data_IF_158330489399
#
_entry.id   IF_158330489399
#
_cell.length_a   1.000
_cell.length_b   1.000
_cell.length_c   1.000
_cell.angle_alpha   90.00
_cell.angle_beta   90.00
_cell.angle_gamma   90.00
#
_symmetry.space_group_name_H-M   'P 1'
#
loop_
_entity.id
_entity.type
_entity.pdbx_description
1 polymer ?
#
# COMPACT_ATOMS: atom_id res chain seq x y z
N UNK A 1 22.63 -33.03 19.11
CA UNK A 1 22.32 -32.38 17.97
C UNK A 1 21.39 -31.36 18.05
N UNK A 2 21.77 -30.09 18.16
CA UNK A 2 20.64 -28.61 17.83
C UNK A 2 21.45 -27.82 17.75
N UNK A 3 21.56 -27.75 16.38
CA UNK A 3 22.35 -26.24 15.70
C UNK A 3 21.04 -24.99 15.92
N UNK A 4 20.94 -24.41 16.83
CA UNK A 4 20.77 -23.20 16.99
C UNK A 4 21.49 -22.53 15.72
N UNK A 5 20.84 -22.28 14.08
CA UNK A 5 21.21 -21.50 13.22
C UNK A 5 21.19 -19.84 13.49
N UNK A 6 22.12 -19.25 14.05
CA UNK A 6 22.20 -18.37 14.77
C UNK A 6 22.83 -17.50 13.25
N UNK A 7 21.24 -16.91 12.95
CA UNK A 7 21.53 -15.18 11.97
C UNK A 7 22.74 -14.88 11.83
N UNK A 8 23.51 -14.78 10.92
CA UNK A 8 24.94 -14.50 10.66
C UNK A 8 24.04 -12.91 10.05
N UNK A 9 24.46 -11.85 10.85
CA UNK A 9 24.56 -10.58 10.48
C UNK A 9 25.95 -9.57 9.10
N UNK A 10 25.55 -10.21 7.77
CA UNK A 10 26.44 -10.03 6.96
C UNK A 10 25.25 -10.90 5.45
N UNK A 11 24.45 -11.47 5.35
CA UNK A 11 23.56 -12.02 4.21
C UNK A 11 23.06 -10.74 3.12
N UNK A 12 23.72 -9.92 2.59
CA UNK A 12 23.68 -8.94 1.62
C UNK A 12 22.25 -10.16 0.50
N UNK A 13 21.23 -9.60 0.57
CA UNK A 13 20.32 -10.58 -0.33
C UNK A 13 20.98 -9.90 -1.65
N UNK A 14 21.94 -10.72 -2.49
CA UNK A 14 22.18 -10.75 -3.75
C UNK A 14 21.23 -10.89 -4.83
N UNK A 15 21.00 -10.39 -5.54
CA UNK A 15 19.33 -9.92 -6.38
C UNK A 15 19.74 -11.41 -6.90
N UNK A 16 18.34 -12.01 -7.04
CA UNK A 16 18.04 -13.21 -7.43
C UNK A 16 17.78 -13.59 -8.57
N UNK A 17 16.88 -12.30 -8.96
CA UNK A 17 16.89 -11.92 -10.59
C UNK A 17 17.42 -10.43 -11.33
N UNK A 18 17.60 -10.51 -11.99
CA UNK A 18 18.74 -8.90 -12.98
C UNK A 18 17.29 -8.58 -14.08
N UNK A 19 16.91 -7.65 -13.90
CA UNK A 19 15.87 -7.06 -15.20
C UNK A 19 16.68 -6.14 -15.91
N UNK A 20 16.00 -6.87 -17.45
CA UNK A 20 17.47 -5.95 -18.05
C UNK A 20 16.73 -4.24 -18.24
N UNK A 21 17.15 -3.64 -19.16
CA UNK A 21 16.96 -1.95 -18.92
C UNK A 21 15.43 -2.12 -19.30
N UNK A 22 15.12 -2.52 -20.84
CA UNK A 22 13.78 -2.56 -21.26
C UNK A 22 12.55 -2.89 -20.51
N UNK A 23 13.29 -4.21 -19.90
CA UNK A 23 11.75 -5.22 -19.41
C UNK A 23 11.77 -4.39 -17.60
N UNK A 24 12.41 -3.89 -17.04
CA UNK A 24 11.86 -3.28 -16.00
C UNK A 24 11.32 -1.97 -16.25
N UNK A 25 11.51 -1.03 -17.66
CA UNK A 25 10.90 0.59 -18.17
C UNK A 25 9.71 -0.13 -18.39
N UNK A 26 9.15 -1.67 -19.06
CA UNK A 26 8.07 -1.83 -18.86
C UNK A 26 7.33 -2.06 -17.69
N UNK A 27 7.78 -2.34 -17.07
CA UNK A 27 7.19 -3.33 -15.52
C UNK A 27 6.76 -1.86 -15.02
N UNK A 28 7.68 -0.68 -14.55
CA UNK A 28 7.70 0.46 -13.94
C UNK A 28 6.47 1.55 -14.85
N UNK A 29 6.20 1.33 -16.20
CA UNK A 29 4.91 2.06 -16.98
C UNK A 29 3.86 1.17 -16.56
N UNK A 30 3.73 -0.05 -16.79
CA UNK A 30 2.45 -1.10 -16.46
C UNK A 30 2.22 -0.91 -15.07
N UNK A 31 2.66 -0.71 -14.22
CA UNK A 31 3.01 -0.27 -12.79
C UNK A 31 1.65 1.38 -13.28
N UNK A 32 2.53 2.24 -13.43
CA UNK A 32 2.15 3.58 -13.04
C UNK A 32 1.08 3.87 -13.78
N UNK A 33 0.75 3.08 -15.29
CA UNK A 33 -0.71 2.76 -16.18
C UNK A 33 -1.88 2.45 -15.00
N UNK A 34 -1.92 1.34 -14.18
CA UNK A 34 -2.68 0.72 -13.38
C UNK A 34 -2.96 1.55 -12.25
N UNK A 35 -1.78 2.14 -11.56
CA UNK A 35 -2.25 3.28 -10.69
C UNK A 35 -3.19 4.69 -11.28
N UNK A 36 -2.93 4.89 -12.27
CA UNK A 36 -3.10 6.20 -12.90
C UNK A 36 -4.76 5.49 -13.43
N UNK A 37 -4.81 4.78 -13.44
CA UNK A 37 -6.31 3.89 -13.99
C UNK A 37 -7.50 3.77 -12.46
N UNK A 38 -6.55 3.39 -11.30
CA UNK A 38 -7.19 3.15 -9.78
C UNK A 38 -7.64 4.37 -9.36
N UNK A 39 -6.80 5.76 -9.79
CA UNK A 39 -6.32 6.84 -9.07
C UNK A 39 -7.40 7.88 -9.87
N UNK A 40 -7.81 7.77 -11.06
CA UNK A 40 -8.61 8.68 -12.37
C UNK A 40 -9.54 9.54 -11.45
N UNK A 41 -10.24 8.39 -11.04
CA UNK A 41 -11.92 9.00 -9.99
C UNK A 41 -11.69 10.01 -9.19
N UNK A 42 -10.66 9.76 -8.26
CA UNK A 42 -10.16 10.70 -7.19
C UNK A 42 -10.13 11.99 -7.82
N UNK A 43 -8.75 12.08 -8.65
CA UNK A 43 -7.93 13.45 -9.36
C UNK A 43 -9.53 14.41 -9.96
N UNK A 44 -10.04 13.51 -10.95
CA UNK A 44 -11.37 13.99 -11.71
C UNK A 44 -12.37 14.75 -10.59
N UNK A 45 -12.32 14.32 -9.22
CA UNK A 45 -13.23 14.97 -8.33
C UNK A 45 -12.30 16.28 -7.80
N UNK A 46 -11.28 15.28 -7.48
CA UNK A 46 -10.51 16.96 -6.23
C UNK A 46 -10.39 17.86 -7.68
N UNK A 47 -10.41 17.91 -8.74
CA UNK A 47 -10.28 19.05 -9.99
C UNK A 47 -11.26 19.62 -9.81
N UNK A 48 -12.43 18.93 -9.84
CA UNK A 48 -14.01 19.88 -9.77
C UNK A 48 -14.46 20.03 -8.16
N UNK A 49 -13.25 19.68 -7.15
CA UNK A 49 -13.51 20.52 -5.94
C UNK A 49 -14.79 19.24 -5.09
N UNK A 50 -15.26 18.71 -6.10
CA UNK A 50 -16.14 17.21 -5.35
C UNK A 50 -15.02 16.38 -3.91
N UNK A 51 -16.30 16.12 -3.27
CA UNK A 51 -15.64 14.97 -1.91
C UNK A 51 -16.26 13.90 -2.25
N UNK A 52 -15.32 12.69 -1.87
CA UNK A 52 -16.15 11.37 -1.77
C UNK A 52 -15.50 10.81 -0.24
N UNK A 53 -16.75 10.80 0.11
CA UNK A 53 -16.66 10.26 1.89
C UNK A 53 -15.34 8.98 1.90
N UNK A 54 -15.54 7.87 1.51
CA UNK A 54 -14.98 7.02 1.48
C UNK A 54 -14.09 6.81 0.60
N UNK A 55 -13.87 6.93 -0.87
CA UNK A 55 -12.51 7.21 -1.66
C UNK A 55 -11.16 7.93 -1.21
N UNK A 56 -12.04 9.40 -0.75
CA UNK A 56 -11.27 10.59 -0.41
C UNK A 56 -9.90 10.03 0.86
N UNK A 57 -10.69 9.20 1.99
CA UNK A 57 -10.48 8.78 3.04
C UNK A 57 -8.67 8.00 2.96
N UNK A 58 -8.47 7.67 2.08
CA UNK A 58 -7.39 7.08 2.00
C UNK A 58 -6.15 8.22 1.60
N UNK A 59 -6.38 9.41 0.58
CA UNK A 59 -5.72 10.10 0.79
C UNK A 59 -5.70 11.57 1.91
N UNK A 60 -6.90 11.55 2.15
CA UNK A 60 -7.05 12.77 3.71
C UNK A 60 -6.32 11.87 4.89
N UNK A 61 -6.77 10.52 4.81
CA UNK A 61 -6.14 10.02 6.59
C UNK A 61 -5.32 9.59 6.51
N UNK A 62 -4.25 9.14 5.67
CA UNK A 62 -3.44 8.36 5.36
C UNK A 62 -2.03 9.37 4.69
N UNK A 63 -2.77 10.58 4.27
CA UNK A 63 -2.09 11.60 3.50
C UNK A 63 -0.97 10.90 2.45
N UNK A 64 -1.76 9.60 1.89
CA UNK A 64 -0.88 9.50 0.68
C UNK A 64 -1.62 10.14 -0.34
N UNK A 65 -0.38 10.29 -1.71
CA UNK A 65 -0.92 10.83 -3.09
C UNK A 65 -0.82 9.85 -4.52
N UNK A 66 -1.73 10.08 -5.11
CA UNK A 66 -1.56 9.01 -6.55
C UNK A 66 0.10 9.14 -6.93
N UNK A 67 0.74 10.35 -7.15
CA UNK A 67 2.34 10.21 -7.29
C UNK A 67 3.01 9.21 -6.25
N UNK A 68 3.21 9.09 -5.06
CA UNK A 68 3.42 7.87 -4.14
C UNK A 68 3.19 6.84 -5.07
N UNK A 69 1.79 6.52 -4.79
CA UNK A 69 1.57 5.09 -5.55
C UNK A 69 1.92 4.70 -6.65
N UNK A 70 2.47 5.78 -8.15
CA UNK A 70 2.65 5.68 -9.02
C UNK A 70 3.94 5.20 -8.98
N UNK A 71 4.71 5.15 -8.32
CA UNK A 71 6.43 5.22 -7.84
C UNK A 71 6.38 3.77 -7.82
N UNK A 72 7.01 2.70 -9.03
CA UNK A 72 7.41 1.20 -8.76
C UNK A 72 8.58 0.78 -7.55
N UNK A 73 8.44 -0.36 -7.18
CA UNK A 73 9.37 -0.71 -6.49
C UNK A 73 9.54 -2.10 -7.02
N UNK A 74 11.05 -2.82 -7.56
CA UNK A 74 10.94 -4.29 -8.00
C UNK A 74 11.01 -4.73 -7.41
N UNK A 75 10.85 -4.74 -5.81
CA UNK A 75 11.45 -6.13 -4.53
C UNK A 75 12.62 -6.14 -4.15
N UNK A 76 12.78 -6.81 -3.18
CA UNK A 76 14.18 -6.80 -2.35
C UNK A 76 15.16 -7.83 -2.96
N UNK A 77 14.79 -8.40 -3.72
CA UNK A 77 15.78 -9.57 -4.45
C UNK A 77 15.79 -9.26 -6.04
N UNK A 78 15.62 -8.14 -6.38
CA UNK A 78 15.91 -7.88 -8.02
C UNK A 78 16.61 -6.79 -8.31
N UNK A 79 17.79 -6.93 -9.04
CA UNK A 79 18.39 -5.58 -9.94
C UNK A 79 18.14 -5.38 -10.97
N UNK A 80 17.77 -3.97 -11.08
CA UNK A 80 17.74 -3.42 -12.25
C UNK A 80 18.83 -2.84 -13.37
N UNK A 81 19.05 -3.18 -14.62
CA UNK A 81 20.49 -2.86 -15.23
C UNK A 81 20.08 -1.67 -15.81
N UNK A 82 21.39 -0.52 -15.74
CA UNK A 82 20.98 0.63 -16.21
C UNK A 82 20.94 1.83 -15.35
N UNK A 83 20.92 2.66 -16.44
CA UNK A 83 20.32 4.33 -15.04
C UNK A 83 18.79 3.97 -14.81
N UNK A 84 18.31 4.07 -13.70
CA UNK A 84 17.25 4.11 -13.07
C UNK A 84 17.30 5.11 -12.10
N UNK A 85 15.67 5.54 -11.87
CA UNK A 85 15.59 6.86 -11.27
C UNK A 85 16.14 6.49 -9.30
N UNK A 86 15.78 4.73 -9.03
CA UNK A 86 15.99 4.20 -7.89
C UNK A 86 17.51 4.77 -7.57
N UNK A 87 18.61 4.62 -8.26
CA UNK A 87 19.78 4.76 -7.64
C UNK A 87 19.71 6.16 -6.52
N UNK A 88 18.99 7.29 -6.89
CA UNK A 88 18.14 8.49 -5.94
C UNK A 88 17.42 8.48 -4.39
N UNK A 89 17.07 7.10 -4.66
CA UNK A 89 16.22 6.86 -3.36
C UNK A 89 16.59 6.25 -2.57
N UNK A 90 16.02 6.29 -1.22
CA UNK A 90 16.40 5.94 0.00
C UNK A 90 16.93 4.63 -0.20
N UNK A 91 17.26 4.11 0.74
CA UNK A 91 17.53 2.36 0.91
C UNK A 91 18.33 1.64 -0.76
N UNK A 92 18.86 2.20 -1.95
CA UNK A 92 18.96 1.52 -2.85
C UNK A 92 20.28 1.76 -2.66
N UNK A 93 21.19 0.79 -3.65
CA UNK A 93 21.94 1.09 -3.70
C UNK A 93 22.42 0.38 -5.42
N UNK A 94 23.89 1.37 -5.78
CA UNK A 94 24.30 0.85 -7.53
C UNK A 94 25.11 0.91 -7.44
N UNK A 95 25.82 -0.45 -7.94
CA UNK A 95 26.95 -0.85 -8.09
C UNK A 95 27.45 -1.25 -9.62
N UNK A 96 28.06 -1.37 -10.61
CA UNK A 96 28.47 -1.66 -11.34
C UNK A 96 27.32 -1.60 -12.75
N UNK A 97 26.86 -0.47 -12.79
CA UNK A 97 25.57 -0.56 -13.62
C UNK A 97 24.56 -1.11 -13.01
N UNK A 98 24.11 -1.91 -11.95
CA UNK A 98 22.96 -2.43 -11.37
C UNK A 98 22.54 -1.37 -10.11
N UNK A 99 20.90 -1.69 -10.19
CA UNK A 99 20.71 -1.24 -9.37
C UNK A 99 19.27 -1.66 -8.09
N UNK A 100 19.98 -1.85 -7.12
CA UNK A 100 19.11 -2.65 -6.10
C UNK A 100 18.24 -2.25 -5.04
N UNK A 101 17.51 -2.55 -4.10
CA UNK A 101 17.42 -2.17 -3.04
C UNK A 101 18.76 -2.94 -1.89
N UNK A 102 18.89 -1.80 -0.80
CA UNK A 102 19.68 -2.12 -0.07
C UNK A 102 18.89 -2.26 1.03
N UNK A 103 18.49 -3.98 1.35
CA UNK A 103 18.30 -4.20 2.26
C UNK A 103 18.72 -4.11 3.70
N UNK A 104 19.43 -4.05 3.91
CA UNK A 104 21.07 -3.88 5.18
C UNK A 104 20.41 -2.61 5.78
N UNK A 105 20.58 -1.48 4.81
CA UNK A 105 20.88 -0.36 5.09
C UNK A 105 18.95 -0.05 5.64
N UNK A 106 18.30 -1.14 5.29
CA UNK A 106 17.03 -0.77 5.65
C UNK A 106 16.43 -1.46 7.05
N UNK A 107 16.98 -2.39 6.74
CA UNK A 107 16.73 -3.37 7.96
C UNK A 107 18.00 -3.06 9.56
N UNK A 108 18.75 -2.02 9.24
CA UNK A 108 19.64 -1.60 9.72
C UNK A 108 18.67 -0.28 10.98
N UNK A 109 18.04 0.26 9.91
CA UNK A 109 16.99 1.80 10.46
C UNK A 109 15.72 0.91 10.58
N UNK A 110 15.24 0.18 10.09
CA UNK A 110 13.52 -0.37 10.33
C UNK A 110 13.39 -1.60 10.69
N UNK A 111 14.20 -2.92 11.05
CA UNK A 111 14.65 -4.01 10.99
C UNK A 111 13.61 -4.56 12.40
N UNK A 112 13.68 -3.54 13.89
CA UNK A 112 13.07 -3.88 14.64
C UNK A 112 11.41 -3.69 14.31
N UNK A 113 11.12 -2.61 14.04
CA UNK A 113 9.54 -2.99 13.12
C UNK A 113 9.28 -3.61 12.23
N UNK A 114 10.26 -4.09 11.28
CA UNK A 114 9.65 -5.28 10.33
C UNK A 114 9.40 -6.41 11.05
N UNK A 115 10.27 -6.89 11.95
CA UNK A 115 10.50 -8.07 12.72
C UNK A 115 9.06 -8.09 13.67
N UNK A 116 8.48 -7.05 14.19
CA UNK A 116 7.68 -6.99 15.15
C UNK A 116 6.52 -7.36 14.46
N UNK A 117 6.44 -6.36 13.19
CA UNK A 117 4.73 -6.51 12.27
C UNK A 117 4.86 -7.72 11.48
N UNK A 118 6.02 -8.33 11.23
CA UNK A 118 5.83 -9.62 10.74
C UNK A 118 5.71 -10.96 11.93
N UNK A 119 5.97 -10.91 13.41
CA UNK A 119 5.34 -11.48 14.14
C UNK A 119 4.06 -11.07 14.62
N UNK A 120 3.67 -10.09 14.63
CA UNK A 120 2.44 -10.27 14.95
C UNK A 120 1.11 -10.17 13.70
N UNK A 121 1.42 -10.81 12.21
CA UNK A 121 0.67 -10.43 11.53
C UNK A 121 0.84 -12.28 11.53
N UNK A 122 2.07 -13.00 11.67
CA UNK A 122 1.99 -14.54 11.81
C UNK A 122 1.20 -14.89 13.24
N UNK A 123 1.34 -14.45 14.38
CA UNK A 123 0.42 -14.24 14.84
C UNK A 123 -1.27 -14.47 15.10
N UNK A 124 -1.33 -13.25 14.46
CA UNK A 124 -2.75 -12.93 13.93
C UNK A 124 -3.18 -13.84 12.96
N UNK A 125 -2.74 -14.72 11.96
CA UNK A 125 -2.63 -15.63 11.02
C UNK A 125 -2.97 -17.13 11.78
N UNK A 126 -2.27 -17.69 12.79
CA UNK A 126 -2.32 -18.82 13.63
C UNK A 126 -3.64 -18.77 14.48
N UNK A 127 -4.05 -17.62 14.71
CA UNK A 127 -5.17 -17.49 16.36
C UNK A 127 -6.35 -18.04 15.28
N UNK A 128 -7.44 -18.97 16.27
CA UNK A 128 -8.56 -19.28 15.67
C UNK A 128 -9.38 -18.01 15.84
N UNK A 129 -10.11 -17.34 14.42
CA UNK A 129 -10.89 -16.50 13.96
C UNK A 129 -12.12 -16.65 15.31
N UNK A 130 -11.95 -15.82 16.40
CA UNK A 130 -13.44 -15.25 17.10
C UNK A 130 -14.11 -14.57 16.51
N UNK A 131 -15.28 -14.07 16.20
CA UNK A 131 -16.34 -13.61 15.61
C UNK A 131 -17.29 -12.85 16.46
N UNK A 132 -17.45 -12.70 17.83
CA UNK A 132 -17.88 -13.06 18.79
C UNK A 132 -18.40 -11.34 18.70
N UNK A 133 -17.87 -10.24 18.36
CA UNK A 133 -17.84 -8.94 18.09
C UNK A 133 -19.02 -8.31 17.31
N UNK A 134 -19.83 -8.29 17.74
CA UNK A 134 -20.73 -6.67 16.93
C UNK A 134 -20.12 -5.66 17.22
N UNK A 135 -19.26 -5.21 17.24
CA UNK A 135 -18.73 -3.81 17.43
C UNK A 135 -19.00 -2.61 16.42
N UNK A 136 -20.42 -2.61 16.34
CA UNK A 136 -21.22 -2.32 15.02
C UNK A 136 -21.85 -0.69 15.51
N UNK A 137 -20.81 -0.01 16.16
CA UNK A 137 -21.61 1.50 16.66
C UNK A 137 -19.96 2.17 16.46
N UNK A 138 -19.92 3.41 15.05
CA UNK A 138 -19.44 4.18 14.97
C UNK A 138 -18.75 4.63 13.62
N UNK A 139 -19.64 4.19 12.71
CA UNK A 139 -19.18 4.76 11.42
C UNK A 139 -20.48 4.72 10.85
N UNK A 140 -21.93 5.29 10.79
CA UNK A 140 -23.18 5.55 10.62
C UNK A 140 -22.88 7.23 11.25
N UNK A 141 -22.70 7.88 12.52
CA UNK A 141 -22.94 9.08 12.79
C UNK A 141 -22.52 10.27 11.72
N UNK A 142 -21.57 10.26 11.21
CA UNK A 142 -20.98 11.02 10.24
C UNK A 142 -21.05 11.05 8.42
N UNK A 143 -22.28 10.35 8.28
CA UNK A 143 -22.86 10.49 6.44
C UNK A 143 -24.27 11.00 6.62
N UNK A 144 -24.72 11.38 7.45
CA UNK A 144 -26.22 12.29 7.05
C UNK A 144 -25.89 13.25 6.82
N UNK A 145 -25.70 13.85 5.51
CA UNK A 145 -25.12 14.91 5.00
C UNK A 145 -26.07 15.24 3.83
N UNK A 146 -27.01 15.36 3.81
CA UNK A 146 -27.96 15.86 2.74
C UNK A 146 -27.95 14.97 1.24
N UNK A 147 -29.28 13.24 1.13
CA UNK A 147 -29.92 13.12 0.42
C UNK A 147 -31.52 13.60 0.99
N UNK A 148 -31.69 14.68 0.38
CA UNK A 148 -32.81 15.36 0.03
C UNK A 148 -33.23 15.48 -1.51
N UNK A 149 -34.27 14.68 -2.10
CA UNK A 149 -35.65 14.26 -1.59
C UNK A 149 -35.88 13.45 -2.68
N UNK A 150 -36.70 11.84 -1.78
CA UNK A 150 -37.99 11.76 -2.93
C UNK A 150 -38.83 11.87 -1.90
N UNK A 151 -39.90 12.51 -1.65
CA UNK A 151 -41.38 12.34 -0.70
C UNK A 151 -42.31 11.85 -2.06
N UNK A 152 -42.86 10.46 -1.60
CA UNK A 152 -44.20 10.50 -1.78
C UNK A 152 -44.93 10.21 -1.19
N UNK A 153 -45.87 11.04 -0.98
CA UNK A 153 -46.83 11.01 0.26
C UNK A 153 -47.88 9.48 0.02
N UNK A 154 -47.90 8.83 1.00
CA UNK A 154 -48.98 7.87 1.35
C UNK A 154 -49.71 8.46 2.67
N UNK A 155 -50.96 8.53 2.11
CA UNK A 155 -51.86 9.11 3.42
C UNK A 155 -52.43 7.76 3.81
N UNK A 156 -51.80 7.03 5.00
CA UNK A 156 -52.56 6.07 5.98
C UNK A 156 -53.98 6.72 6.73
N UNK A 157 -54.83 7.27 6.27
CA UNK A 157 -56.72 7.17 6.85
C UNK A 157 -56.31 6.43 8.46
N UNK A 158 -56.42 7.12 9.53
CA UNK A 158 -56.83 6.43 11.03
C UNK A 158 -58.66 6.03 11.02
N UNK A 159 -58.25 4.83 11.03
CA UNK A 159 -60.00 4.27 11.64
C UNK A 159 -59.80 3.38 12.77
N UNK A 160 -61.10 4.17 13.86
CA UNK A 160 -60.92 4.21 15.25
C UNK A 160 -61.47 2.43 15.45
#
# INVERSE_FOLDING_TARGET
MSNTDTLHPGSHTAPVTLLAKEEWRELAEAHATRVDELTRNHLERHARGEKHPMWDFLFDYYRYSPGKFRRWHPGVTVALEGECPHREWKYYRSDGGLTQCDSDAFLAKRGKAARYIADLLASTMARTAHFDCFCLHSWDTRYASKHESFRKSATISHNR
#
